data_IF_772153752867
#
_entry.id   IF_772153752867
#
_cell.length_a   1.000
_cell.length_b   1.000
_cell.length_c   1.000
_cell.angle_alpha   90.00
_cell.angle_beta   90.00
_cell.angle_gamma   90.00
#
_symmetry.space_group_name_H-M   'P 1'
#
loop_
_entity.id
_entity.type
_entity.pdbx_description
1 polymer ?
#
# COMPACT_ATOMS: atom_id res chain seq x y z
N UNK A 1 -13.13 -6.65 30.67
CA UNK A 1 -13.17 -7.28 29.52
C UNK A 1 -11.97 -6.31 29.27
N UNK A 2 -11.13 -6.60 29.11
CA UNK A 2 -10.15 -6.37 28.30
C UNK A 2 -9.84 -6.62 26.35
N UNK A 3 -10.61 -6.26 25.67
CA UNK A 3 -10.13 -6.58 24.38
C UNK A 3 -8.77 -5.94 24.07
N UNK A 4 -7.78 -6.90 24.02
CA UNK A 4 -6.85 -6.65 23.48
C UNK A 4 -6.76 -6.63 22.16
N UNK A 5 -6.91 -5.74 21.28
CA UNK A 5 -6.78 -5.54 20.22
C UNK A 5 -5.74 -5.97 19.58
N UNK A 6 -4.96 -6.82 18.90
CA UNK A 6 -3.61 -7.19 18.13
C UNK A 6 -3.45 -6.12 17.14
N UNK A 7 -3.01 -4.70 17.34
CA UNK A 7 -2.89 -3.87 16.10
C UNK A 7 -1.65 -4.45 15.50
N UNK A 8 -1.88 -4.34 14.09
CA UNK A 8 -0.78 -5.12 13.51
C UNK A 8 0.51 -3.73 13.52
N UNK A 9 2.06 -4.06 13.72
CA UNK A 9 2.61 -3.14 14.19
C UNK A 9 3.60 -3.32 12.26
N UNK A 10 4.08 -2.55 11.75
CA UNK A 10 5.62 -2.82 10.87
C UNK A 10 6.39 -3.51 11.53
N UNK A 11 6.86 -4.20 10.94
CA UNK A 11 8.21 -5.35 11.19
C UNK A 11 9.28 -4.59 10.88
N UNK A 12 9.43 -3.87 9.81
CA UNK A 12 10.45 -2.94 9.64
C UNK A 12 10.37 -1.50 10.07
N UNK A 13 11.27 -0.70 10.98
CA UNK A 13 11.04 0.34 10.66
C UNK A 13 11.78 1.27 9.56
N UNK A 14 10.67 2.93 9.66
CA UNK A 14 11.10 3.38 8.36
C UNK A 14 12.41 3.94 7.82
N UNK A 15 13.64 4.07 8.58
CA UNK A 15 14.65 4.04 8.16
C UNK A 15 15.58 2.87 7.77
N UNK A 16 14.87 1.92 8.22
CA UNK A 16 15.65 0.26 8.37
C UNK A 16 15.83 0.09 7.04
N UNK A 17 15.82 0.96 5.66
CA UNK A 17 15.84 1.33 4.32
C UNK A 17 17.49 1.16 4.02
N UNK A 18 18.24 1.33 5.01
CA UNK A 18 19.95 0.92 4.95
C UNK A 18 20.45 -0.29 5.59
N UNK A 19 18.96 -1.41 5.65
CA UNK A 19 20.23 -2.58 5.58
C UNK A 19 19.60 -2.86 4.54
N UNK A 20 18.87 -2.82 3.63
CA UNK A 20 18.62 -3.25 2.46
C UNK A 20 19.24 -2.05 1.44
N UNK A 21 20.55 -1.96 1.06
CA UNK A 21 21.04 -0.54 0.87
C UNK A 21 20.71 -1.01 -1.03
N UNK A 22 20.73 -2.36 -1.44
CA UNK A 22 20.30 -2.70 -3.25
C UNK A 22 18.81 -1.86 -3.23
N UNK A 23 17.87 -2.52 -2.35
CA UNK A 23 16.72 -2.04 -2.59
C UNK A 23 16.36 -0.22 -2.72
N UNK A 24 16.76 -0.05 -1.54
CA UNK A 24 17.27 1.60 -1.43
C UNK A 24 17.63 2.31 -1.93
N UNK A 25 18.83 2.04 -2.97
CA UNK A 25 19.10 2.37 -4.65
C UNK A 25 18.38 2.50 -5.55
N UNK A 26 17.55 1.35 -5.40
CA UNK A 26 16.07 0.94 -6.76
C UNK A 26 15.26 2.07 -6.45
N UNK A 27 14.86 1.91 -4.82
CA UNK A 27 13.72 3.03 -4.84
C UNK A 27 14.21 4.56 -4.84
N UNK A 28 15.13 4.70 -5.02
CA UNK A 28 16.25 6.18 -5.01
C UNK A 28 16.05 6.61 -6.02
N UNK A 29 16.55 5.81 -7.39
CA UNK A 29 16.95 6.13 -8.36
C UNK A 29 15.90 5.27 -9.20
N UNK A 30 14.51 4.93 -9.09
CA UNK A 30 13.07 4.58 -9.98
C UNK A 30 12.45 4.10 -8.75
N UNK A 31 12.24 5.42 -8.59
CA UNK A 31 11.00 4.95 -7.03
C UNK A 31 9.59 4.66 -8.10
N UNK A 32 9.18 4.69 -8.89
CA UNK A 32 8.19 4.28 -9.92
C UNK A 32 8.24 2.74 -10.11
N UNK A 33 9.54 2.14 -10.67
CA UNK A 33 9.64 0.99 -10.27
C UNK A 33 9.54 0.07 -9.01
N UNK A 34 9.92 0.28 -8.73
CA UNK A 34 10.04 0.00 -7.10
C UNK A 34 8.40 0.12 -6.25
N UNK A 35 7.77 1.19 -7.04
CA UNK A 35 6.21 1.18 -6.70
C UNK A 35 5.63 0.04 -6.94
N UNK A 36 5.59 0.48 -8.61
CA UNK A 36 5.20 -1.13 -9.76
C UNK A 36 5.91 -2.61 -8.97
N UNK A 37 6.69 -2.63 -8.41
CA UNK A 37 7.07 -4.13 -8.04
C UNK A 37 6.59 -4.44 -6.97
N UNK A 38 6.45 -3.44 -5.76
CA UNK A 38 5.34 -3.50 -4.50
C UNK A 38 3.69 -4.21 -4.68
N UNK A 39 3.26 -3.31 -6.02
CA UNK A 39 2.07 -3.00 -6.86
C UNK A 39 1.71 -4.47 -7.14
N UNK A 40 3.04 -5.23 -8.04
CA UNK A 40 2.70 -6.50 -8.75
C UNK A 40 3.14 -7.48 -7.78
N UNK A 41 3.65 -7.05 -6.96
CA UNK A 41 3.81 -8.19 -5.53
C UNK A 41 2.78 -8.48 -4.75
N UNK A 42 2.00 -7.53 -4.80
CA UNK A 42 0.42 -7.07 -4.00
C UNK A 42 -0.71 -7.94 -4.62
N UNK A 43 -0.60 -7.70 -6.11
CA UNK A 43 -1.33 -8.28 -7.32
C UNK A 43 -1.54 -9.65 -7.71
N UNK A 44 -0.40 -10.44 -7.07
CA UNK A 44 0.08 -11.96 -7.64
C UNK A 44 -0.32 -11.86 -9.15
N UNK A 45 0.59 -11.08 -9.74
CA UNK A 45 1.05 -11.36 -11.30
C UNK A 45 0.15 -10.29 -12.00
N UNK A 46 0.44 -9.25 -13.05
CA UNK A 46 -0.59 -9.09 -13.78
C UNK A 46 -0.12 -7.55 -13.90
N UNK A 47 0.68 -7.86 -15.23
CA UNK A 47 1.07 -6.50 -16.01
C UNK A 47 2.23 -5.52 -15.25
N UNK A 48 3.16 -5.75 -15.73
CA UNK A 48 4.04 -4.54 -15.54
C UNK A 48 3.69 -3.54 -16.58
N UNK A 49 2.61 -3.07 -15.96
CA UNK A 49 2.21 -1.27 -16.66
C UNK A 49 3.42 -0.49 -15.78
N UNK A 50 4.14 -0.09 -16.21
CA UNK A 50 4.58 1.37 -15.27
C UNK A 50 3.70 2.21 -15.09
N UNK A 51 2.45 1.74 -13.85
CA UNK A 51 1.32 3.07 -14.06
C UNK A 51 2.31 3.94 -12.96
N UNK A 52 2.37 5.25 -13.62
CA UNK A 52 3.45 6.21 -13.29
C UNK A 52 3.65 6.66 -11.94
N UNK A 53 4.46 6.28 -11.18
CA UNK A 53 4.41 6.17 -10.04
C UNK A 53 4.25 7.35 -9.29
N UNK A 54 3.04 8.00 -9.18
CA UNK A 54 2.57 8.88 -9.09
C UNK A 54 2.34 8.36 -7.19
N UNK A 55 2.36 9.64 -6.51
CA UNK A 55 2.21 9.71 -5.11
C UNK A 55 0.67 8.51 -4.90
N UNK A 56 -0.28 9.00 -5.39
CA UNK A 56 -1.22 8.72 -4.51
C UNK A 56 -1.37 7.16 -4.71
N UNK A 57 -0.35 6.23 -6.29
CA UNK A 57 -0.26 5.10 -5.82
C UNK A 57 0.26 4.23 -5.01
N UNK A 58 1.44 4.87 -4.30
CA UNK A 58 2.19 4.70 -3.59
C UNK A 58 1.67 4.58 -1.94
N UNK A 59 0.87 5.66 -2.21
CA UNK A 59 0.23 5.71 -0.88
C UNK A 59 -0.89 4.75 -0.68
N UNK A 60 -1.60 4.52 -1.71
CA UNK A 60 -2.83 3.35 -1.73
C UNK A 60 -1.98 1.88 -1.68
N UNK A 61 -0.88 1.81 -1.84
CA UNK A 61 -0.29 0.74 -2.04
C UNK A 61 0.45 0.38 -0.46
N UNK A 62 0.32 1.16 0.43
CA UNK A 62 0.76 1.62 1.93
C UNK A 62 -0.75 1.31 2.84
N UNK A 63 -1.72 2.14 2.38
CA UNK A 63 -3.26 1.64 2.52
C UNK A 63 -3.60 0.00 2.92
N UNK A 64 -3.15 -0.81 1.55
CA UNK A 64 -3.40 -1.49 1.43
C UNK A 64 -2.82 -2.86 2.23
N UNK A 65 -1.35 -2.31 2.07
CA UNK A 65 -0.32 -3.43 3.39
C UNK A 65 -0.91 -3.07 4.89
N UNK A 66 -1.29 -1.75 5.69
CA UNK A 66 -1.86 -1.78 6.36
C UNK A 66 -3.09 -2.15 6.58
N UNK A 67 -4.10 -2.28 5.96
CA UNK A 67 -5.45 -2.87 6.08
C UNK A 67 -5.69 -4.49 6.07
N UNK A 68 -4.26 -5.53 5.28
CA UNK A 68 -3.53 -6.65 5.28
C UNK A 68 -3.18 -7.30 6.52
N UNK A 69 -2.44 -6.15 7.38
CA UNK A 69 -2.07 -6.42 8.11
C UNK A 69 -2.63 -5.83 9.49
N UNK A 70 -3.70 -5.58 9.74
CA UNK A 70 -4.71 -4.88 10.96
C UNK A 70 -4.35 -3.94 11.40
N UNK A 71 -3.31 -3.19 10.37
CA UNK A 71 -2.70 -1.81 11.01
C UNK A 71 -3.49 -0.60 11.49
N UNK A 72 -3.59 0.24 12.33
CA UNK A 72 -4.23 1.37 12.30
C UNK A 72 -3.62 2.28 11.10
N UNK A 73 -4.90 2.65 10.61
CA UNK A 73 -4.30 3.86 9.35
C UNK A 73 -4.33 5.50 9.66
N UNK A 74 -3.18 5.69 9.24
CA UNK A 74 -2.80 6.93 9.72
C UNK A 74 -2.63 7.83 8.22
N UNK A 75 -3.51 8.62 7.77
CA UNK A 75 -3.54 8.90 6.29
C UNK A 75 -2.83 10.34 6.55
N UNK A 76 -2.16 11.10 7.55
CA UNK A 76 -1.58 12.21 7.51
C UNK A 76 -0.63 11.68 7.09
N UNK A 77 -0.42 11.08 8.35
CA UNK A 77 1.47 10.39 8.74
C UNK A 77 1.94 9.80 7.36
N UNK A 78 1.22 8.87 6.88
CA UNK A 78 0.82 8.42 5.52
C UNK A 78 1.67 9.41 4.30
N UNK A 79 1.17 10.19 4.16
CA UNK A 79 1.11 11.61 3.42
C UNK A 79 2.43 12.29 3.72
N UNK A 80 2.87 12.78 4.11
CA UNK A 80 4.13 13.56 4.84
C UNK A 80 5.15 12.35 4.75
N UNK A 81 4.91 11.36 4.86
CA UNK A 81 5.92 10.12 5.28
C UNK A 81 6.42 9.65 3.09
N UNK A 82 5.56 9.92 2.43
CA UNK A 82 5.37 9.33 1.20
C UNK A 82 5.91 10.56 0.58
N UNK A 83 5.92 11.66 0.60
CA UNK A 83 6.34 13.39 0.40
C UNK A 83 8.06 13.25 1.01
N UNK A 84 7.92 13.17 2.45
CA UNK A 84 10.03 13.68 2.46
C UNK A 84 10.53 12.24 2.82
N UNK A 85 10.12 10.95 2.76
CA UNK A 85 10.98 10.05 2.68
C UNK A 85 10.36 9.07 1.86
N UNK A 86 10.05 8.70 0.75
CA UNK A 86 9.74 8.16 -0.29
C UNK A 86 10.39 6.79 -0.88
N UNK A 87 11.54 7.10 -0.74
CA UNK A 87 12.68 5.75 -1.12
C UNK A 87 12.37 4.78 0.23
N UNK A 88 12.46 5.34 1.67
CA UNK A 88 11.89 4.89 2.93
C UNK A 88 11.04 3.73 2.83
N UNK A 89 9.75 4.22 2.24
CA UNK A 89 8.45 4.15 2.57
C UNK A 89 8.00 2.70 1.66
N UNK A 90 8.66 2.92 0.13
CA UNK A 90 8.68 2.00 -1.15
C UNK A 90 9.40 0.71 -0.61
N UNK A 91 11.00 0.75 0.65
CA UNK A 91 11.70 -0.41 1.05
C UNK A 91 10.72 -0.59 2.16
N UNK A 92 10.41 0.02 3.02
CA UNK A 92 9.22 -0.40 4.32
C UNK A 92 8.03 -1.40 3.32
N UNK A 93 7.15 -1.11 2.92
CA UNK A 93 6.68 -1.69 1.93
C UNK A 93 6.87 -3.02 1.28
N UNK A 94 8.22 -2.99 0.62
CA UNK A 94 8.52 -4.01 -0.44
C UNK A 94 9.11 -5.02 0.59
N UNK A 95 9.23 -4.81 1.91
CA UNK A 95 10.25 -5.77 2.76
C UNK A 95 8.70 -6.34 3.40
N UNK A 96 7.76 -5.59 4.27
CA UNK A 96 6.20 -6.15 4.39
C UNK A 96 6.15 -7.14 3.61
N UNK A 97 5.66 -6.66 2.45
CA UNK A 97 4.99 -7.83 1.06
C UNK A 97 6.02 -8.68 1.01
N UNK A 98 7.24 -8.88 1.14
CA UNK A 98 7.79 -9.83 1.10
C UNK A 98 7.60 -10.92 2.27
N UNK A 99 8.00 -10.24 3.49
CA UNK A 99 7.60 -11.07 4.82
C UNK A 99 7.01 -11.72 5.50
N UNK A 100 5.37 -10.54 4.41
CA UNK A 100 4.18 -11.58 5.03
C UNK A 100 3.63 -12.29 4.05
N UNK A 101 3.30 -13.44 4.44
CA UNK A 101 2.55 -14.49 3.23
C UNK A 101 0.89 -13.61 2.67
N UNK A 102 0.68 -13.02 1.97
CA UNK A 102 -0.17 -12.05 1.55
C UNK A 102 -1.12 -12.86 0.77
N UNK A 103 -2.52 -13.37 1.63
CA UNK A 103 -3.50 -13.74 0.90
C UNK A 103 -4.24 -13.37 -0.79
N UNK A 104 -4.18 -13.93 -1.78
CA UNK A 104 -3.57 -13.90 -3.34
C UNK A 104 -5.14 -13.25 -3.69
N UNK A 105 -5.87 -12.68 -3.33
CA UNK A 105 -6.64 -11.70 -3.91
C UNK A 105 -6.79 -10.54 -3.90
N UNK A 106 -6.46 -9.86 -5.44
CA UNK A 106 -5.99 -8.76 -5.49
C UNK A 106 -7.69 -7.54 -5.73
N UNK A 107 -9.25 -8.77 -6.47
CA UNK A 107 -10.26 -8.19 -6.41
C UNK A 107 -11.13 -7.42 -5.57
N UNK A 108 -11.05 -8.13 -4.44
CA UNK A 108 -11.73 -7.95 -3.56
C UNK A 108 -11.61 -6.21 -2.88
N UNK A 109 -10.11 -6.10 -2.65
CA UNK A 109 -9.37 -4.88 -2.13
C UNK A 109 -10.40 -3.75 -3.17
N UNK A 110 -10.20 -3.28 -4.59
CA UNK A 110 -10.62 -2.21 -5.33
C UNK A 110 -12.39 -2.46 -5.01
N UNK A 111 -12.94 -3.25 -4.81
CA UNK A 111 -14.30 -3.49 -4.48
C UNK A 111 -14.83 -2.77 -3.30
N UNK A 112 -13.83 -3.10 -2.24
CA UNK A 112 -14.24 -2.65 -0.89
C UNK A 112 -13.74 -1.46 -0.80
N UNK A 113 -12.75 -1.19 -1.39
CA UNK A 113 -12.48 0.76 -1.45
C UNK A 113 -13.42 1.17 -2.07
N UNK A 114 -14.29 1.15 -2.99
CA UNK A 114 -15.16 2.22 -4.16
C UNK A 114 -15.94 1.87 -2.82
N UNK A 115 -16.63 1.17 -2.04
CA UNK A 115 -17.46 0.93 -1.00
C UNK A 115 -17.65 1.89 0.50
N UNK A 116 -16.12 2.55 0.35
CA UNK A 116 -16.03 3.41 1.38
C UNK A 116 -15.87 4.69 1.03
N UNK A 117 -16.00 5.40 -0.28
CA UNK A 117 -15.87 6.78 -0.91
C UNK A 117 -17.34 6.94 -1.32
N UNK A 118 -17.89 7.79 -0.62
CA UNK A 118 -19.52 8.30 -0.58
C UNK A 118 -19.85 8.78 -2.11
N UNK A 119 -19.42 9.40 -2.56
CA UNK A 119 -19.46 10.10 -3.68
C UNK A 119 -19.96 8.93 -4.64
N UNK A 120 -18.71 7.78 -5.13
CA UNK A 120 -19.02 6.64 -5.83
C UNK A 120 -20.43 5.66 -5.55
N UNK A 121 -20.60 5.54 -4.45
CA UNK A 121 -22.07 4.91 -3.91
C UNK A 121 -22.85 5.63 -4.43
N UNK A 122 -23.59 7.26 -4.54
CA UNK A 122 -24.26 7.30 -5.05
C UNK A 122 -24.46 7.56 -6.84
N UNK A 123 -23.50 6.77 -7.40
CA UNK A 123 -23.90 6.22 -8.64
C UNK A 123 -23.96 5.30 -8.83
N UNK A 124 -23.50 4.17 -8.54
CA UNK A 124 -24.15 3.13 -7.90
C UNK A 124 -25.53 3.18 -7.98
N UNK A 125 -26.11 3.49 -6.55
CA UNK A 125 -27.42 3.80 -6.48
C UNK A 125 -28.56 3.80 -7.81
N UNK A 126 -27.57 5.18 -8.54
CA UNK A 126 -28.59 6.08 -9.25
C UNK A 126 -28.66 4.45 -10.44
N UNK A 127 -27.74 3.93 -10.64
CA UNK A 127 -28.11 2.55 -11.60
C UNK A 127 -29.04 1.38 -11.32
N UNK A 128 -29.22 1.18 -10.07
CA UNK A 128 -30.24 0.40 -9.75
C UNK A 128 -32.33 0.73 -9.74
N UNK A 129 -31.62 2.18 -9.43
CA UNK A 129 -33.17 2.73 -10.20
C UNK A 129 -33.72 3.42 -11.17
N UNK A 130 -33.26 2.94 -12.45
CA UNK A 130 -33.76 3.26 -13.55
C UNK A 130 -33.65 1.85 -14.43
#
# INVERSE_FOLDING_TARGET
MESDSQEGVYKYDLFSCFEDIPLCLFAVFCPPCAAASNKEALSGGGCWCPSIGFIPEIYWTRQIVKTRKHMVRDEVGDCVLTIFCLPCVLVQDGREIKSGSCPQNPSEYYLNTFDQVPLMQESRNKKYLA
#
